data_IF_575672084481
#
_entry.id   IF_575672084481
#
_cell.length_a   1.000
_cell.length_b   1.000
_cell.length_c   1.000
_cell.angle_alpha   90.00
_cell.angle_beta   90.00
_cell.angle_gamma   90.00
#
_symmetry.space_group_name_H-M   'P 1'
#
loop_
_entity.id
_entity.type
_entity.pdbx_description
1 polymer ?
#
# COMPACT_ATOMS: atom_id res chain seq x y z
N UNK A 1 -8.83 -17.47 8.22
CA UNK A 1 -9.57 -16.31 8.36
C UNK A 1 -9.95 -16.22 6.83
N UNK A 2 -11.70 -15.97 6.75
CA UNK A 2 -12.13 -15.97 5.02
C UNK A 2 -12.02 -14.14 5.09
N UNK A 3 -11.57 -13.79 3.99
CA UNK A 3 -11.15 -12.15 3.94
C UNK A 3 -11.33 -12.27 2.11
N UNK A 4 -12.36 -12.26 1.86
CA UNK A 4 -12.63 -12.07 0.36
C UNK A 4 -12.53 -10.50 -0.57
N UNK A 5 -12.48 -9.29 0.46
CA UNK A 5 -12.08 -8.07 0.24
C UNK A 5 -10.59 -7.78 -0.09
N UNK A 6 -10.17 -7.40 -1.10
CA UNK A 6 -9.31 -6.41 -2.19
C UNK A 6 -8.92 -5.66 -0.36
N UNK A 7 -7.17 -6.00 -0.07
CA UNK A 7 -6.42 -5.40 0.68
C UNK A 7 -5.36 -4.19 0.40
N UNK A 8 -5.14 -3.48 0.41
CA UNK A 8 -4.27 -2.46 -0.10
C UNK A 8 -3.40 -1.90 1.45
N UNK A 9 -2.53 -2.49 1.95
CA UNK A 9 -1.52 -1.90 3.51
C UNK A 9 -0.54 -0.82 2.82
N UNK A 10 -0.65 0.42 3.23
CA UNK A 10 0.25 1.26 3.10
C UNK A 10 1.27 1.80 4.74
N UNK A 11 2.51 2.11 4.40
CA UNK A 11 3.51 2.01 5.70
C UNK A 11 4.29 2.96 5.22
N UNK A 12 5.11 3.92 6.28
CA UNK A 12 6.47 4.89 6.50
C UNK A 12 7.40 3.08 7.03
N UNK A 13 8.57 3.36 5.78
CA UNK A 13 9.62 2.52 6.70
C UNK A 13 10.48 3.13 7.78
N UNK A 14 10.25 4.64 8.51
CA UNK A 14 10.46 5.03 9.60
C UNK A 14 9.62 5.19 10.52
N UNK A 15 8.45 4.41 10.38
CA UNK A 15 7.29 4.53 11.39
C UNK A 15 7.89 3.73 12.70
N UNK A 16 8.02 5.02 13.68
CA UNK A 16 8.19 4.18 14.90
C UNK A 16 6.89 4.02 16.33
N UNK A 17 5.88 4.33 15.54
CA UNK A 17 4.69 4.18 16.34
C UNK A 17 3.69 2.55 15.88
N UNK A 18 3.61 2.60 14.39
CA UNK A 18 3.64 1.42 14.13
C UNK A 18 4.72 0.69 13.25
N UNK A 19 6.10 0.11 14.06
CA UNK A 19 6.88 -0.08 12.97
C UNK A 19 6.26 -1.37 12.05
N UNK A 20 6.86 -1.21 10.68
CA UNK A 20 6.24 -2.03 9.53
C UNK A 20 6.53 -3.53 10.01
N UNK A 21 7.77 -4.23 10.47
CA UNK A 21 7.99 -5.37 10.87
C UNK A 21 7.07 -6.10 11.84
N UNK A 22 6.40 -5.08 12.41
CA UNK A 22 5.08 -5.26 13.90
C UNK A 22 3.83 -5.13 13.21
N UNK A 23 3.47 -4.51 12.31
CA UNK A 23 2.00 -4.38 12.18
C UNK A 23 1.95 -4.27 10.16
N UNK A 24 2.52 -3.66 9.41
CA UNK A 24 2.13 -3.57 8.32
C UNK A 24 3.12 -5.13 7.11
N UNK A 25 4.01 -5.50 7.91
CA UNK A 25 3.78 -7.55 7.51
C UNK A 25 3.32 -8.03 7.95
N UNK A 26 3.20 -7.76 9.43
CA UNK A 26 2.61 -8.86 9.94
C UNK A 26 0.78 -8.54 9.57
N UNK A 27 0.39 -7.44 9.04
CA UNK A 27 -0.71 -7.48 8.53
C UNK A 27 -1.00 -8.51 6.98
N UNK A 28 -0.05 -7.58 6.28
CA UNK A 28 0.29 -8.63 4.95
C UNK A 28 0.62 -10.12 4.92
N UNK A 29 1.23 -10.39 6.19
CA UNK A 29 1.40 -11.93 5.99
C UNK A 29 0.64 -13.00 6.54
N UNK A 30 -0.86 -12.44 7.09
CA UNK A 30 -1.99 -13.09 8.08
C UNK A 30 -3.05 -12.84 7.05
N UNK A 31 -3.14 -11.81 6.39
CA UNK A 31 -3.77 -11.98 4.89
C UNK A 31 -3.35 -13.26 3.99
N UNK A 32 -5.08 -13.60 3.90
CA UNK A 32 -4.77 -15.21 2.89
C UNK A 32 -4.19 -15.00 1.79
N UNK A 33 -3.69 -15.80 1.32
CA UNK A 33 -3.13 -15.69 -0.04
C UNK A 33 -4.15 -15.76 -1.30
N UNK A 34 -5.41 -16.47 -0.77
CA UNK A 34 -6.42 -16.08 -1.75
C UNK A 34 -7.26 -14.51 -2.08
N UNK A 35 -6.91 -13.82 -0.89
CA UNK A 35 -7.38 -12.57 -0.88
C UNK A 35 -6.47 -11.83 -1.74
N UNK A 36 -7.00 -10.97 -2.66
CA UNK A 36 -5.92 -9.95 -3.06
C UNK A 36 -5.72 -9.07 -2.72
N UNK A 37 -4.06 -8.80 -2.33
CA UNK A 37 -3.21 -8.26 -1.49
C UNK A 37 -2.06 -6.71 -1.73
N UNK A 38 -1.97 -5.73 -1.87
CA UNK A 38 -1.06 -5.11 -1.91
C UNK A 38 -0.46 -4.73 -0.79
N UNK A 39 0.93 -4.53 -0.58
CA UNK A 39 1.60 -3.64 0.57
C UNK A 39 2.37 -2.88 -0.05
N UNK A 40 2.21 -1.51 0.04
CA UNK A 40 3.24 -0.42 -0.35
C UNK A 40 3.96 0.04 1.05
N UNK A 41 5.39 0.47 0.83
CA UNK A 41 6.37 0.73 1.97
C UNK A 41 6.55 2.03 1.36
N UNK A 42 6.94 3.06 1.70
CA UNK A 42 7.60 4.74 1.50
C UNK A 42 8.76 4.45 2.15
N UNK A 43 9.74 5.00 1.18
CA UNK A 43 10.93 5.27 1.78
C UNK A 43 11.16 6.35 2.65
N UNK A 44 11.81 6.74 3.79
CA UNK A 44 12.36 7.30 4.77
C UNK A 44 10.65 8.43 5.38
N UNK A 45 9.72 7.71 5.54
CA UNK A 45 8.46 8.19 5.75
C UNK A 45 8.54 7.77 7.05
N UNK A 46 7.60 8.60 7.93
CA UNK A 46 7.43 8.14 9.78
C UNK A 46 5.94 7.70 9.61
N UNK A 47 4.92 7.70 10.79
CA UNK A 47 3.81 7.50 11.08
C UNK A 47 2.88 7.77 9.94
N UNK A 48 2.92 9.00 9.36
CA UNK A 48 1.74 9.94 9.06
C UNK A 48 2.55 10.04 7.93
N UNK A 49 2.59 9.09 6.56
CA UNK A 49 3.43 8.88 5.48
C UNK A 49 2.09 9.24 3.96
N UNK A 50 0.78 9.48 4.93
CA UNK A 50 -0.24 9.72 3.87
C UNK A 50 -1.00 10.59 4.31
N UNK A 51 -0.75 11.70 5.02
CA UNK A 51 -1.09 13.08 5.60
C UNK A 51 -0.75 14.31 4.72
N UNK A 52 -1.64 14.83 3.60
CA UNK A 52 -1.97 16.20 3.29
C UNK A 52 -1.63 15.46 1.28
N UNK A 53 -2.25 16.44 0.57
CA UNK A 53 -1.69 16.55 -1.02
C UNK A 53 -0.86 16.26 -1.31
N UNK A 54 0.57 15.98 -0.62
CA UNK A 54 2.19 15.85 -0.64
C UNK A 54 2.63 14.41 -0.15
N UNK A 55 1.86 13.99 0.56
CA UNK A 55 2.08 12.57 1.24
C UNK A 55 2.58 11.28 0.23
N UNK A 56 3.80 10.72 0.68
CA UNK A 56 4.54 9.97 -0.53
C UNK A 56 5.19 10.78 -1.10
N UNK A 57 5.53 12.19 -1.35
CA UNK A 57 6.05 12.87 -2.55
C UNK A 57 5.32 13.05 -3.81
N UNK A 58 3.71 13.04 -3.49
CA UNK A 58 2.71 13.41 -4.32
C UNK A 58 2.38 11.31 -4.95
N UNK A 59 3.22 10.29 -4.82
CA UNK A 59 3.11 9.36 -4.86
C UNK A 59 1.75 8.36 -4.72
N UNK A 60 1.36 8.70 -3.61
CA UNK A 60 0.64 7.97 -2.55
C UNK A 60 -0.85 7.87 -3.24
N UNK A 61 -1.02 9.04 -3.81
CA UNK A 61 -2.45 9.30 -5.07
C UNK A 61 -2.70 8.41 -6.01
N UNK A 62 -1.08 8.06 -6.52
CA UNK A 62 -1.56 7.14 -7.44
C UNK A 62 -1.43 6.00 -6.89
N UNK A 63 -1.22 5.29 -6.11
CA UNK A 63 -1.30 4.10 -5.53
C UNK A 63 -2.75 4.09 -4.89
N UNK A 64 -3.28 5.19 -4.30
CA UNK A 64 -4.84 4.47 -4.14
C UNK A 64 -6.07 4.32 -5.46
N UNK A 65 -5.48 4.35 -6.75
CA UNK A 65 -5.88 4.44 -7.76
C UNK A 65 -6.26 2.63 -7.78
N UNK A 66 -5.54 2.48 -7.19
CA UNK A 66 -6.04 0.75 -6.82
C UNK A 66 -7.31 0.53 -6.65
N UNK A 67 -7.91 1.28 -5.49
CA UNK A 67 -9.04 1.56 -4.81
C UNK A 67 -9.82 1.64 -6.12
N UNK A 68 -9.88 2.54 -7.08
CA UNK A 68 -10.59 2.88 -8.24
C UNK A 68 -10.81 1.23 -8.83
N UNK A 69 -9.57 0.58 -9.38
CA UNK A 69 -9.46 -0.60 -9.75
C UNK A 69 -10.52 -1.33 -9.50
N UNK A 70 -10.32 -1.94 -8.37
CA UNK A 70 -10.85 -3.06 -7.10
C UNK A 70 -12.18 -2.59 -7.10
N UNK A 71 -12.81 -1.28 -6.59
CA UNK A 71 -13.80 -0.59 -6.39
C UNK A 71 -15.02 -0.40 -8.23
N UNK A 72 -14.24 0.08 -8.79
CA UNK A 72 -15.18 0.59 -10.41
C UNK A 72 -14.88 -0.71 -11.56
N UNK A 73 -14.15 -1.70 -11.22
CA UNK A 73 -13.68 -2.96 -12.41
C UNK A 73 -13.06 -2.55 -13.36
N UNK A 74 -12.35 -1.16 -13.08
CA UNK A 74 -11.87 -0.51 -14.25
C UNK A 74 -10.28 -1.44 -14.42
N UNK A 75 -10.15 -1.69 -15.96
CA UNK A 75 -8.65 -2.19 -16.74
C UNK A 75 -8.09 -1.21 -16.64
N UNK A 76 -8.23 -0.22 -17.17
CA UNK A 76 -7.37 0.76 -17.47
C UNK A 76 -6.01 1.26 -16.55
N UNK A 77 -6.33 1.17 -15.35
CA UNK A 77 -5.40 1.51 -14.15
C UNK A 77 -4.45 0.37 -13.56
N UNK A 78 -4.55 -0.91 -14.39
CA UNK A 78 -3.84 -1.61 -14.22
C UNK A 78 -1.99 -1.76 -14.43
N UNK A 79 -1.56 -0.77 -14.75
CA UNK A 79 -0.84 -0.48 -15.39
C UNK A 79 -0.20 0.28 -14.09
N UNK A 80 -0.63 0.96 -13.66
CA UNK A 80 -0.11 2.14 -12.55
C UNK A 80 0.18 1.03 -10.85
N UNK A 81 -0.75 0.36 -10.90
CA UNK A 81 -0.50 -0.86 -10.31
C UNK A 81 0.57 -1.63 -10.12
N UNK A 82 1.16 -2.33 -10.95
CA UNK A 82 2.56 -2.91 -11.18
C UNK A 82 3.42 -2.07 -11.93
N UNK A 83 3.99 -0.57 -12.14
CA UNK A 83 4.78 -0.05 -11.45
C UNK A 83 5.45 0.40 -10.28
N UNK A 84 7.05 0.20 -10.36
CA UNK A 84 7.27 -0.09 -8.79
C UNK A 84 8.30 1.89 -9.02
N UNK A 85 7.63 2.45 -8.16
CA UNK A 85 7.82 3.75 -8.39
C UNK A 85 9.17 3.82 -7.68
N UNK A 86 10.03 5.07 -7.64
CA UNK A 86 11.44 5.29 -7.79
C UNK A 86 12.00 5.20 -6.40
N UNK A 87 11.21 4.85 -5.48
CA UNK A 87 11.27 5.89 -4.26
C UNK A 87 10.14 4.48 -3.05
N UNK A 88 10.13 3.64 -3.01
CA UNK A 88 9.75 2.73 -2.53
C UNK A 88 10.82 1.31 -2.49
N UNK A 89 10.87 0.26 -1.54
CA UNK A 89 10.99 -0.83 -1.05
C UNK A 89 10.07 -1.90 -0.80
N UNK A 90 10.24 -2.89 -2.01
CA UNK A 90 9.15 -4.02 -1.78
C UNK A 90 10.45 -5.17 -0.73
N UNK A 91 10.09 -5.11 0.50
CA UNK A 91 10.36 -6.56 1.35
C UNK A 91 9.21 -7.02 1.76
#
# INVERSE_FOLDING_TARGET
MNHDVPVLIVSGSLDIIAPPSLHADVHYMYTPESTKKLKYEIAFATHDPLIGPNAGSGEVGKNFIMVTNFLLGDSCFCPYLLDTPSNHRFT
#
